data_IF_343391124244
#
_entry.id   IF_343391124244
#
_cell.length_a   1.000
_cell.length_b   1.000
_cell.length_c   1.000
_cell.angle_alpha   90.00
_cell.angle_beta   90.00
_cell.angle_gamma   90.00
#
_symmetry.space_group_name_H-M   'P 1'
#
loop_
_entity.id
_entity.type
_entity.pdbx_description
1 polymer ?
#
# COMPACT_ATOMS: atom_id res chain seq x y z
N UNK A 1 17.17 9.36 -24.35
CA UNK A 1 16.06 9.03 -23.81
C UNK A 1 15.29 9.95 -24.78
N UNK A 2 14.16 9.10 -25.59
CA UNK A 2 13.79 10.04 -26.38
C UNK A 2 12.45 10.87 -26.07
N UNK A 3 11.49 11.47 -26.77
CA UNK A 3 10.39 12.35 -26.13
C UNK A 3 9.25 11.25 -26.07
N UNK A 4 8.84 10.33 -26.77
CA UNK A 4 7.79 9.43 -26.67
C UNK A 4 7.96 8.62 -25.66
N UNK A 5 9.90 8.02 -24.91
CA UNK A 5 9.83 7.55 -23.70
C UNK A 5 9.41 8.27 -22.49
N UNK A 6 9.84 9.44 -22.39
CA UNK A 6 9.64 10.40 -21.22
C UNK A 6 8.12 10.78 -21.20
N UNK A 7 7.26 10.24 -22.25
CA UNK A 7 5.71 10.82 -22.19
C UNK A 7 4.57 9.42 -21.72
N UNK A 8 5.48 8.13 -22.44
CA UNK A 8 5.29 7.07 -21.61
C UNK A 8 5.35 6.76 -20.32
N UNK A 9 6.46 6.80 -19.51
CA UNK A 9 6.88 7.02 -17.91
C UNK A 9 5.71 8.02 -17.42
N UNK A 10 5.18 9.27 -18.13
CA UNK A 10 4.91 10.33 -17.43
C UNK A 10 3.12 10.06 -17.32
N UNK A 11 2.94 9.06 -18.28
CA UNK A 11 1.70 8.54 -18.61
C UNK A 11 1.24 7.42 -17.33
N UNK A 12 2.15 6.26 -17.27
CA UNK A 12 2.23 5.28 -16.34
C UNK A 12 2.32 5.48 -14.65
N UNK A 13 3.11 7.05 -14.87
CA UNK A 13 3.33 7.59 -13.02
C UNK A 13 1.80 8.26 -12.15
N UNK A 14 1.21 8.75 -13.80
CA UNK A 14 0.21 9.66 -13.13
C UNK A 14 -0.71 8.59 -12.94
N UNK A 15 -1.08 7.55 -12.87
CA UNK A 15 -2.13 6.70 -12.32
C UNK A 15 -2.21 6.31 -11.03
N UNK A 16 -1.00 6.33 -10.81
CA UNK A 16 -0.02 5.86 -9.03
C UNK A 16 -0.27 6.97 -8.01
N UNK A 17 -0.61 8.37 -8.99
CA UNK A 17 0.24 9.62 -8.05
C UNK A 17 -1.70 9.78 -7.15
N UNK A 18 -2.81 9.63 -7.44
CA UNK A 18 -3.56 9.59 -6.46
C UNK A 18 -3.64 8.28 -5.21
N UNK A 19 -3.21 7.14 -5.29
CA UNK A 19 -2.96 6.44 -4.19
C UNK A 19 -1.29 6.93 -3.67
N UNK A 20 -0.76 7.26 -4.19
CA UNK A 20 0.64 7.68 -3.04
C UNK A 20 0.29 8.76 -2.36
N UNK A 21 -0.52 9.86 -2.64
CA UNK A 21 -0.97 10.61 -2.17
C UNK A 21 -2.34 10.32 -1.19
N UNK A 22 -3.17 9.54 -1.15
CA UNK A 22 -3.97 8.85 -0.32
C UNK A 22 -3.44 8.48 0.98
N UNK A 23 -2.24 7.52 0.50
CA UNK A 23 -0.95 6.77 1.80
C UNK A 23 -0.45 8.00 2.81
N UNK A 24 0.03 9.13 2.11
CA UNK A 24 0.53 10.42 2.30
C UNK A 24 -0.77 11.18 3.46
N UNK A 25 -1.98 11.11 2.94
CA UNK A 25 -3.30 12.42 3.47
C UNK A 25 -3.40 10.96 5.07
N UNK A 26 -3.49 9.92 4.54
CA UNK A 26 -4.04 8.84 5.58
C UNK A 26 -2.81 9.43 7.23
N UNK A 27 -1.88 8.80 6.81
CA UNK A 27 -0.53 9.58 7.31
C UNK A 27 -0.29 10.57 8.32
N UNK A 28 -0.81 11.71 7.45
CA UNK A 28 -0.63 13.08 7.98
C UNK A 28 -2.02 13.23 8.85
N UNK A 29 -3.46 12.59 8.40
CA UNK A 29 -4.76 12.84 9.45
C UNK A 29 -4.45 11.93 10.51
N UNK A 30 -3.54 10.88 10.70
CA UNK A 30 -3.41 9.97 12.14
C UNK A 30 -2.30 10.58 12.83
N UNK A 31 -1.26 11.02 11.95
CA UNK A 31 -0.62 12.22 13.51
C UNK A 31 -1.00 12.99 13.91
N UNK A 32 -1.96 13.98 12.96
CA UNK A 32 -2.47 15.06 14.00
C UNK A 32 -3.59 14.71 14.22
N UNK A 33 -4.24 13.46 14.36
CA UNK A 33 -5.36 12.83 15.23
C UNK A 33 -4.87 12.85 16.31
N UNK A 34 -3.68 11.89 16.40
CA UNK A 34 -3.06 11.18 17.46
C UNK A 34 -2.11 12.76 18.46
N UNK A 35 -2.36 13.46 17.72
CA UNK A 35 -1.50 15.26 18.49
C UNK A 35 -3.04 15.41 19.25
N UNK A 36 -3.72 15.43 18.53
CA UNK A 36 -4.83 16.24 19.00
C UNK A 36 -5.54 15.23 20.35
N UNK A 37 -5.44 14.36 20.12
CA UNK A 37 -6.02 13.19 21.47
C UNK A 37 -4.79 13.09 22.00
N UNK A 38 -3.92 13.37 22.54
CA UNK A 38 -2.74 13.15 23.11
C UNK A 38 -2.30 11.26 23.09
N UNK A 39 -2.36 11.08 22.18
CA UNK A 39 -1.92 9.49 22.07
C UNK A 39 -0.88 9.01 21.69
N UNK A 40 -0.33 8.48 23.01
CA UNK A 40 1.41 7.39 22.70
C UNK A 40 1.27 6.34 22.50
N UNK A 41 1.17 6.16 21.36
CA UNK A 41 0.95 4.49 21.13
C UNK A 41 2.78 3.57 21.53
N UNK A 42 2.65 2.92 22.94
CA UNK A 42 3.59 2.37 23.47
C UNK A 42 4.78 3.46 23.56
N UNK A 43 4.32 4.43 24.37
CA UNK A 43 5.63 6.11 24.93
C UNK A 43 6.00 6.47 23.19
N UNK A 44 5.68 5.67 21.95
CA UNK A 44 5.64 6.46 20.82
C UNK A 44 5.07 8.08 20.45
N UNK A 45 5.74 8.69 20.35
CA UNK A 45 5.44 10.45 20.03
C UNK A 45 4.65 10.41 18.67
N UNK A 46 3.51 11.21 18.81
CA UNK A 46 2.65 11.57 17.37
C UNK A 46 3.59 12.01 15.90
N UNK A 47 4.45 12.24 16.26
CA UNK A 47 5.61 12.73 15.07
C UNK A 47 6.03 11.28 13.94
N UNK A 48 6.10 10.19 14.79
CA UNK A 48 6.70 9.32 14.35
C UNK A 48 6.21 8.67 12.68
N UNK A 49 4.65 8.99 12.95
CA UNK A 49 3.95 8.88 11.77
C UNK A 49 4.25 9.44 10.12
N UNK A 50 4.50 11.45 10.95
CA UNK A 50 5.48 11.63 10.17
C UNK A 50 6.35 11.32 9.00
N UNK A 51 7.24 10.99 10.18
CA UNK A 51 8.53 9.86 9.43
C UNK A 51 8.35 8.45 9.15
N UNK A 52 6.81 8.07 9.18
CA UNK A 52 7.01 6.72 8.08
C UNK A 52 5.96 7.51 7.24
N UNK A 53 5.44 8.92 7.37
CA UNK A 53 4.79 9.16 5.61
C UNK A 53 6.25 9.90 5.17
N UNK A 54 7.11 9.98 5.39
CA UNK A 54 8.92 10.05 4.02
C UNK A 54 8.58 9.70 2.93
N UNK A 55 8.29 8.51 3.00
CA UNK A 55 8.56 7.78 1.74
C UNK A 55 7.21 8.12 1.06
N UNK A 56 6.26 8.41 1.36
CA UNK A 56 4.83 8.34 1.12
C UNK A 56 5.16 9.92 -0.07
N UNK A 57 5.35 10.63 1.03
CA UNK A 57 5.67 12.06 0.79
C UNK A 57 6.83 11.98 -0.83
N UNK A 58 7.66 11.46 -0.73
CA UNK A 58 9.10 11.63 -1.64
C UNK A 58 8.25 10.70 -3.15
N UNK A 59 7.55 9.41 -2.72
CA UNK A 59 6.99 9.01 -4.10
C UNK A 59 6.05 9.87 -4.59
N UNK A 60 4.64 10.74 -3.70
CA UNK A 60 4.08 11.73 -4.34
C UNK A 60 4.98 12.64 -5.45
N UNK A 61 5.96 13.30 -4.74
CA UNK A 61 6.21 14.37 -5.03
C UNK A 61 6.94 13.83 -6.50
N UNK A 62 7.87 12.59 -6.16
CA UNK A 62 8.37 11.64 -7.77
C UNK A 62 7.50 11.53 -8.73
N UNK A 63 6.05 11.01 -8.55
CA UNK A 63 4.72 11.40 -9.66
C UNK A 63 4.33 11.96 -9.93
N UNK A 64 4.69 13.36 -9.17
CA UNK A 64 3.79 14.44 -9.37
C UNK A 64 4.63 15.48 -10.94
N UNK A 65 5.89 15.43 -10.14
CA UNK A 65 7.00 16.11 -10.72
C UNK A 65 7.48 15.22 -12.30
N UNK A 66 7.38 13.99 -12.70
CA UNK A 66 6.91 12.97 -13.36
C UNK A 66 6.46 13.46 -14.62
N UNK A 67 5.12 14.10 -14.16
CA UNK A 67 3.85 14.58 -15.21
C UNK A 67 4.83 15.91 -15.46
N UNK A 68 5.68 16.46 -14.86
CA UNK A 68 6.58 17.37 -15.88
C UNK A 68 7.71 17.71 -16.33
N UNK A 69 8.42 15.86 -16.91
CA UNK A 69 9.21 15.54 -16.95
C UNK A 69 10.44 15.61 -16.27
N UNK A 70 10.66 15.96 -14.87
CA UNK A 70 11.56 16.08 -13.66
C UNK A 70 11.40 15.68 -12.88
N UNK A 71 11.12 14.44 -12.71
CA UNK A 71 10.94 13.55 -11.77
C UNK A 71 12.45 12.98 -10.77
N UNK A 72 12.11 13.25 -9.53
CA UNK A 72 13.40 12.69 -9.06
C UNK A 72 14.19 11.37 -8.57
N UNK A 73 13.03 10.58 -8.66
CA UNK A 73 12.99 8.97 -8.60
C UNK A 73 12.66 8.53 -9.77
N UNK A 74 14.24 8.80 -11.02
CA UNK A 74 14.42 8.36 -12.37
C UNK A 74 13.73 6.52 -12.35
N UNK A 75 14.31 5.82 -11.66
CA UNK A 75 14.27 5.04 -11.34
C UNK A 75 13.27 3.59 -10.97
N UNK A 76 12.20 2.39 -11.61
CA UNK A 76 11.67 2.17 -10.78
C UNK A 76 12.55 1.34 -9.78
N UNK A 77 13.54 1.03 -9.13
CA UNK A 77 14.08 0.42 -8.04
C UNK A 77 13.96 1.51 -6.89
N UNK A 78 14.16 3.05 -7.09
CA UNK A 78 13.83 3.40 -6.16
C UNK A 78 12.23 3.89 -5.53
N UNK A 79 11.38 3.78 -6.67
CA UNK A 79 10.32 3.38 -6.41
C UNK A 79 9.60 2.01 -5.53
N UNK A 80 10.52 1.61 -5.63
CA UNK A 80 10.29 -0.13 -4.74
C UNK A 80 10.72 -0.01 -3.52
N UNK A 81 11.77 0.73 -3.57
CA UNK A 81 12.84 0.53 -2.28
C UNK A 81 11.39 1.60 -1.38
N UNK A 82 11.29 2.68 -2.17
CA UNK A 82 9.85 4.12 -1.24
C UNK A 82 8.92 2.96 -0.39
N UNK A 83 8.03 1.89 -1.28
CA UNK A 83 7.38 0.74 -1.46
C UNK A 83 7.64 0.15 -0.06
N UNK A 84 8.54 -0.38 -0.49
CA UNK A 84 9.45 -1.30 0.50
C UNK A 84 9.26 -0.56 1.97
N UNK A 85 9.97 0.56 2.18
CA UNK A 85 9.86 1.09 3.21
C UNK A 85 8.95 1.40 4.40
N UNK A 86 7.69 1.57 3.06
CA UNK A 86 6.23 1.61 3.38
C UNK A 86 5.97 0.70 3.54
N UNK A 87 6.00 -0.28 3.61
CA UNK A 87 5.32 -1.72 3.77
C UNK A 87 6.06 -2.00 4.96
N UNK A 88 7.36 -1.75 5.63
CA UNK A 88 8.10 -2.13 6.62
C UNK A 88 7.76 -1.51 7.51
N UNK A 89 7.55 -0.09 7.24
CA UNK A 89 6.43 0.57 8.26
C UNK A 89 5.30 0.18 8.43
N UNK A 90 4.30 -0.26 7.78
CA UNK A 90 3.27 -0.73 8.48
C UNK A 90 3.44 -1.83 8.97
N UNK A 91 4.34 -3.22 8.71
CA UNK A 91 4.84 -4.08 9.86
C UNK A 91 5.00 -3.83 10.84
N UNK A 92 6.34 -2.76 11.19
CA UNK A 92 6.68 -2.32 12.43
C UNK A 92 5.36 -1.84 13.24
N UNK A 93 4.62 -0.62 12.63
CA UNK A 93 3.34 -0.64 13.28
C UNK A 93 1.98 -1.37 13.88
N UNK A 94 2.38 -2.40 12.98
CA UNK A 94 1.90 -3.63 13.42
C UNK A 94 1.87 -4.68 14.70
N UNK A 95 3.31 -4.43 14.48
CA UNK A 95 4.16 -5.03 16.05
C UNK A 95 3.86 -4.62 16.77
N UNK A 96 4.01 -2.68 16.68
CA UNK A 96 3.27 -1.94 18.39
C UNK A 96 2.15 -2.17 18.53
N UNK A 97 1.56 -2.42 17.53
CA UNK A 97 0.10 -2.32 17.81
C UNK A 97 -0.06 -3.91 18.82
N UNK A 98 0.38 -5.14 18.08
CA UNK A 98 0.22 -5.80 19.12
C UNK A 98 1.22 -6.32 20.33
N UNK A 99 1.90 -5.42 20.39
CA UNK A 99 3.19 -5.17 21.75
C UNK A 99 2.09 -4.25 22.99
N UNK A 100 1.76 -3.37 22.56
CA UNK A 100 0.50 -2.82 23.25
C UNK A 100 -0.21 -3.63 23.83
N UNK A 101 -1.15 -4.41 22.75
CA UNK A 101 -2.22 -4.94 23.20
C UNK A 101 -1.76 -6.45 24.14
N UNK A 102 -0.63 -6.46 24.19
CA UNK A 102 -0.02 -8.14 24.56
C UNK A 102 0.43 -7.69 26.16
N UNK A 103 0.65 -5.97 26.22
CA UNK A 103 1.42 -5.55 27.37
C UNK A 103 0.53 -5.41 28.20
N UNK A 104 1.34 -5.30 29.93
CA UNK A 104 0.46 -5.15 31.00
C UNK A 104 -0.41 -3.53 30.95
N UNK A 105 -0.26 -2.97 30.37
CA UNK A 105 -0.53 -1.52 30.08
C UNK A 105 -1.73 -1.75 28.86
N UNK A 106 -1.78 -2.78 28.56
CA UNK A 106 -3.34 -2.62 27.29
C UNK A 106 -4.19 -1.87 27.70
N UNK A 107 -4.52 -2.11 29.42
CA UNK A 107 -5.71 -0.84 29.66
C UNK A 107 -6.01 0.76 29.06
N UNK A 108 -4.44 1.03 29.60
CA UNK A 108 -4.03 2.69 28.98
C UNK A 108 -4.47 2.98 27.24
N UNK A 109 -4.34 1.98 26.61
CA UNK A 109 -5.17 2.65 24.69
C UNK A 109 -6.89 2.22 24.53
N UNK A 110 -7.17 3.53 24.37
CA UNK A 110 -8.48 3.73 24.35
C UNK A 110 -8.80 2.98 22.93
N UNK A 111 -10.47 2.37 22.66
CA UNK A 111 -10.63 1.74 21.72
C UNK A 111 -10.56 2.83 20.69
N UNK A 112 -10.95 4.16 20.59
CA UNK A 112 -10.65 4.82 19.61
C UNK A 112 -9.45 4.93 18.83
N UNK A 113 -8.38 5.04 20.13
CA UNK A 113 -7.00 4.98 19.31
C UNK A 113 -6.46 3.59 18.64
N UNK A 114 -7.13 2.62 18.88
CA UNK A 114 -7.07 0.98 18.71
C UNK A 114 -7.62 1.39 17.41
N UNK A 115 -9.11 1.30 17.02
CA UNK A 115 -9.85 1.26 15.89
C UNK A 115 -9.09 2.24 14.91
N UNK A 116 -8.64 3.66 15.40
CA UNK A 116 -8.18 4.31 14.17
C UNK A 116 -6.65 3.96 13.44
N UNK A 117 -5.92 3.48 14.86
CA UNK A 117 -4.90 2.75 14.36
C UNK A 117 -4.82 1.37 13.24
N UNK A 118 -5.94 1.38 13.65
CA UNK A 118 -5.73 -0.39 12.61
C UNK A 118 -6.65 0.07 11.23
N UNK A 119 -7.24 0.92 11.31
CA UNK A 119 -7.61 1.65 10.29
C UNK A 119 -6.71 2.32 9.71
N UNK A 120 -5.94 2.90 10.09
CA UNK A 120 -4.81 3.53 9.10
C UNK A 120 -3.70 2.57 9.08
N UNK A 121 -3.73 1.67 9.22
CA UNK A 121 -2.25 0.39 9.12
C UNK A 121 -3.18 -0.39 7.90
N UNK A 122 -4.31 -0.75 7.94
CA UNK A 122 -4.85 -1.40 6.88
C UNK A 122 -4.97 -0.53 5.70
N UNK A 123 -5.79 0.62 5.48
CA UNK A 123 -5.45 1.40 4.52
C UNK A 123 -4.57 1.63 4.12
N UNK A 124 -3.72 1.65 4.64
CA UNK A 124 -1.84 2.06 4.23
C UNK A 124 -1.68 0.48 3.19
N UNK A 125 -1.53 -0.20 4.16
CA UNK A 125 -1.13 -1.63 3.65
C UNK A 125 -1.49 -1.72 2.32
N UNK A 126 -3.31 -1.74 1.91
CA UNK A 126 -3.58 -2.20 0.76
C UNK A 126 -3.66 -1.30 -0.01
N UNK A 127 -3.31 0.09 0.18
CA UNK A 127 -2.65 0.86 -1.00
C UNK A 127 -1.28 0.88 -1.51
N UNK A 128 -0.53 0.63 -0.33
CA UNK A 128 1.10 0.28 -0.22
C UNK A 128 1.38 -1.06 -1.40
N UNK A 129 0.77 -2.27 -0.89
CA UNK A 129 0.42 -3.69 -2.07
C UNK A 129 -0.08 -3.41 -3.21
N UNK A 130 -0.94 -2.53 -3.51
CA UNK A 130 -1.86 -2.15 -4.97
C UNK A 130 -0.58 -1.58 -5.57
N UNK A 131 0.49 -0.23 -5.13
CA UNK A 131 1.36 -0.12 -5.95
C UNK A 131 2.39 -0.80 -6.03
N UNK A 132 2.17 -1.62 -5.38
CA UNK A 132 3.91 -2.83 -5.32
C UNK A 132 3.51 -3.49 -6.63
N UNK A 133 2.57 -4.04 -6.74
CA UNK A 133 1.74 -5.00 -7.30
C UNK A 133 2.07 -4.30 -8.68
N UNK A 134 1.42 -2.90 -8.96
CA UNK A 134 1.57 -2.28 -10.42
C UNK A 134 3.02 -2.30 -10.57
N UNK A 135 3.61 -2.04 -9.80
CA UNK A 135 5.51 -1.49 -9.95
C UNK A 135 5.98 -2.99 -10.36
N UNK A 136 5.86 -3.84 -9.92
CA UNK A 136 6.19 -5.40 -9.61
C UNK A 136 5.87 -5.91 -11.17
N UNK A 137 4.58 -5.89 -11.63
CA UNK A 137 3.81 -6.69 -12.49
C UNK A 137 4.67 -6.52 -13.95
N UNK A 138 5.28 -7.25 -14.56
CA UNK A 138 5.59 -7.37 -16.06
C UNK A 138 6.76 -6.44 -16.44
N UNK A 139 7.68 -6.16 -15.42
CA UNK A 139 8.73 -5.13 -15.50
C UNK A 139 8.40 -3.89 -15.24
N UNK A 140 7.27 -3.77 -15.03
CA UNK A 140 6.59 -2.47 -14.04
C UNK A 140 5.64 -1.68 -15.45
N UNK A 141 5.53 -0.39 -14.87
CA UNK A 141 4.43 0.33 -15.54
C UNK A 141 4.99 1.01 -16.94
N UNK A 142 6.23 0.94 -17.44
CA UNK A 142 6.72 1.71 -18.47
C UNK A 142 6.94 0.59 -19.43
N UNK A 143 7.49 -0.55 -18.62
CA UNK A 143 7.93 -1.83 -19.30
C UNK A 143 6.65 -2.48 -20.51
N UNK A 144 5.52 -2.40 -19.60
CA UNK A 144 4.50 -3.06 -20.26
C UNK A 144 3.33 -1.95 -21.14
N UNK A 145 3.73 -0.77 -21.50
CA UNK A 145 3.50 0.12 -22.33
C UNK A 145 4.46 -0.36 -23.35
N UNK A 146 5.76 -1.01 -23.49
CA UNK A 146 6.16 -0.98 -24.17
C UNK A 146 6.27 -2.41 -25.09
N UNK A 147 5.83 -3.57 -24.66
CA UNK A 147 5.60 -4.62 -24.68
C UNK A 147 4.48 -5.05 -25.90
N UNK A 148 4.83 -5.66 -26.72
CA UNK A 148 4.09 -6.22 -27.81
C UNK A 148 3.09 -7.54 -27.16
N UNK A 149 3.85 -8.31 -26.25
CA UNK A 149 3.37 -9.24 -25.77
C UNK A 149 4.11 -9.44 -24.37
N UNK A 150 2.71 -9.87 -23.22
CA UNK A 150 3.24 -9.68 -22.15
C UNK A 150 3.83 -11.16 -21.26
N UNK A 151 5.02 -11.28 -21.40
CA UNK A 151 5.63 -12.51 -21.33
C UNK A 151 6.10 -12.97 -20.03
N UNK A 152 6.31 -12.12 -19.42
CA UNK A 152 6.63 -12.20 -17.68
C UNK A 152 5.52 -12.00 -16.47
N UNK A 153 4.56 -12.12 -16.96
CA UNK A 153 3.40 -11.94 -16.01
C UNK A 153 3.35 -12.66 -15.07
N UNK A 154 3.33 -11.43 -13.69
CA UNK A 154 2.72 -11.88 -12.22
C UNK A 154 1.02 -11.99 -11.88
N UNK A 155 0.41 -11.41 -12.51
CA UNK A 155 -0.54 -11.43 -12.67
C UNK A 155 -1.53 -11.97 -13.55
N UNK A 156 -2.67 -12.83 -13.57
CA UNK A 156 -3.07 -13.34 -14.74
C UNK A 156 -4.86 -12.07 -14.41
N UNK A 157 -5.61 -11.65 -15.15
CA UNK A 157 -6.61 -10.75 -15.01
C UNK A 157 -7.90 -12.08 -16.23
N UNK A 158 -8.97 -11.66 -15.51
CA UNK A 158 -10.03 -11.94 -16.45
C UNK A 158 -10.40 -11.69 -18.27
N UNK A 159 -9.59 -10.34 -18.31
CA UNK A 159 -9.62 -9.67 -19.34
C UNK A 159 -8.79 -10.02 -20.05
N UNK A 160 -7.54 -10.96 -20.08
CA UNK A 160 -6.27 -11.07 -20.32
C UNK A 160 -6.73 -12.63 -21.08
N UNK A 161 -8.08 -13.35 -20.61
CA UNK A 161 -8.51 -14.64 -21.62
C UNK A 161 -9.26 -13.53 -22.95
N UNK A 162 -10.02 -12.62 -22.97
CA UNK A 162 -9.99 -11.95 -24.47
C UNK A 162 -9.50 -11.57 -25.17
N UNK A 163 -8.56 -12.12 -26.06
CA UNK A 163 -7.35 -11.83 -27.31
C UNK A 163 -7.59 -10.73 -28.39
N UNK A 164 -9.40 -10.68 -28.34
CA UNK A 164 -9.55 -9.30 -29.21
C UNK A 164 -9.74 -7.83 -28.18
N UNK A 165 -9.47 -7.99 -27.06
CA UNK A 165 -9.40 -6.77 -26.31
C UNK A 165 -8.24 -6.40 -26.11
N UNK A 166 -7.74 -5.29 -27.17
CA UNK A 166 -6.59 -4.58 -26.40
C UNK A 166 -6.28 -3.98 -24.86
N UNK A 167 -6.98 -4.44 -24.08
CA UNK A 167 -6.97 -4.18 -23.02
C UNK A 167 -5.71 -4.05 -22.15
N UNK A 168 -5.00 -3.42 -21.07
CA UNK A 168 -3.91 -3.53 -20.24
C UNK A 168 -4.20 -2.83 -19.12
N UNK A 169 -3.77 -3.47 -17.85
CA UNK A 169 -4.02 -3.16 -16.45
C UNK A 169 -3.53 -1.97 -16.45
N UNK A 170 -4.92 -0.75 -14.99
CA UNK A 170 -4.13 -0.07 -15.05
C UNK A 170 -3.62 0.29 -13.09
N UNK A 171 -3.53 0.52 -12.51
CA UNK A 171 -3.10 0.97 -10.97
C UNK A 171 -4.71 0.57 -10.50
N UNK A 172 -5.66 0.59 -10.85
CA UNK A 172 -6.89 0.50 -10.10
C UNK A 172 -7.45 -0.91 -10.54
N UNK A 173 -7.01 -1.49 -11.00
CA UNK A 173 -6.97 -2.99 -11.13
C UNK A 173 -6.02 -3.85 -10.01
N UNK A 174 -4.75 -2.91 -10.03
CA UNK A 174 -4.18 -3.57 -9.04
C UNK A 174 -4.22 -3.26 -7.32
N UNK A 175 -5.01 -2.27 -7.30
CA UNK A 175 -5.31 -1.76 -6.23
C UNK A 175 -6.84 -1.95 -5.59
N UNK A 176 -7.98 -2.64 -6.40
CA UNK A 176 -8.81 -3.26 -6.92
C UNK A 176 -8.10 -5.12 -5.99
N UNK A 177 -6.84 -5.60 -6.72
CA UNK A 177 -6.51 -6.90 -6.24
C UNK A 177 -6.08 -6.80 -4.92
N UNK A 178 -5.25 -5.90 -4.50
CA UNK A 178 -5.20 -5.35 -3.03
C UNK A 178 -6.04 -5.35 -1.82
N UNK A 179 -7.38 -4.43 -2.62
CA UNK A 179 -8.52 -4.40 -2.00
C UNK A 179 -8.91 -5.92 -1.34
N UNK A 180 -9.22 -6.87 -2.37
CA UNK A 180 -9.82 -8.03 -2.51
C UNK A 180 -9.16 -8.73 -1.44
N UNK A 181 -7.79 -9.31 -2.16
CA UNK A 181 -6.78 -9.97 -0.96
C UNK A 181 -7.16 -9.64 0.28
N UNK A 182 -6.61 -8.46 0.40
CA UNK A 182 -6.89 -7.95 2.16
C UNK A 182 -7.91 -7.80 3.20
N UNK A 183 -9.15 -8.15 2.14
CA UNK A 183 -10.48 -8.21 3.17
C UNK A 183 -10.81 -10.05 2.96
N UNK A 184 -10.69 -10.74 1.77
CA UNK A 184 -10.95 -12.00 1.48
C UNK A 184 -10.23 -13.19 1.74
N UNK A 185 -8.16 -12.35 2.20
CA UNK A 185 -7.27 -13.36 2.15
C UNK A 185 -7.10 -13.74 0.59
N UNK A 186 -7.51 -13.95 -0.26
CA UNK A 186 -7.53 -14.59 -1.73
C UNK A 186 -7.82 -13.68 -2.97
N UNK A 187 -6.73 -13.89 -3.76
CA UNK A 187 -7.41 -12.90 -4.83
C UNK A 187 -8.39 -13.25 -5.89
N UNK A 188 -9.79 -12.91 -5.83
CA UNK A 188 -11.24 -13.33 -6.09
C UNK A 188 -11.14 -13.75 -7.34
N UNK A 189 -10.61 -13.10 -8.43
CA UNK A 189 -10.86 -13.45 -9.82
C UNK A 189 -9.41 -12.88 -10.56
N UNK A 190 -8.24 -12.60 -10.05
CA UNK A 190 -6.91 -12.39 -10.56
C UNK A 190 -6.26 -13.56 -9.93
N UNK A 191 -5.20 -14.36 -10.65
CA UNK A 191 -4.66 -15.18 -10.63
C UNK A 191 -2.67 -14.77 -10.55
N UNK A 192 -2.71 -14.82 -9.04
CA UNK A 192 -1.04 -14.23 -8.81
C UNK A 192 0.02 -16.08 -9.89
N UNK A 193 0.32 -15.76 -10.77
CA UNK A 193 1.31 -16.51 -11.82
C UNK A 193 2.35 -17.25 -10.67
N UNK A 194 3.07 -15.99 -10.46
CA UNK A 194 5.07 -15.55 -10.11
C UNK A 194 4.40 -16.41 -8.34
N UNK A 195 5.84 -17.06 -7.65
CA UNK A 195 6.25 -16.90 -6.60
C UNK A 195 6.53 -15.76 -6.11
N UNK A 196 6.96 -14.60 -6.49
CA UNK A 196 6.81 -12.99 -6.16
C UNK A 196 5.52 -12.51 -5.89
N UNK A 197 4.41 -12.94 -6.69
CA UNK A 197 3.00 -12.37 -6.29
C UNK A 197 2.38 -12.91 -5.17
N UNK A 198 2.69 -14.37 -5.41
CA UNK A 198 2.08 -15.32 -4.25
C UNK A 198 2.66 -14.41 -2.65
N UNK A 199 4.24 -14.62 -2.77
CA UNK A 199 5.07 -14.02 -1.68
C UNK A 199 4.36 -12.89 -1.14
N UNK A 200 4.00 -11.62 -2.24
CA UNK A 200 3.73 -10.61 -1.83
C UNK A 200 2.38 -10.43 -1.14
N UNK A 201 1.41 -11.01 -2.29
CA UNK A 201 -0.13 -11.24 -1.73
C UNK A 201 -0.16 -11.93 -0.19
N UNK A 202 0.75 -13.23 -0.07
CA UNK A 202 0.32 -13.94 1.51
C UNK A 202 0.97 -13.15 2.70
N UNK A 203 2.07 -11.95 2.67
CA UNK A 203 2.59 -11.06 2.96
C UNK A 203 1.48 -9.66 3.27
N UNK A 204 0.76 -9.08 2.77
CA UNK A 204 -0.42 -8.22 2.92
C UNK A 204 -1.55 -9.41 3.46
N UNK A 205 -2.06 -10.21 2.82
CA UNK A 205 -3.03 -11.04 3.73
C UNK A 205 -2.74 -11.09 4.92
N UNK A 206 -1.52 -11.57 5.32
CA UNK A 206 -1.09 -11.63 6.76
C UNK A 206 -1.06 -10.50 7.69
N UNK A 207 -0.68 -9.09 6.86
CA UNK A 207 -0.69 -8.07 7.84
C UNK A 207 -2.54 -7.46 8.15
N UNK A 208 -2.95 -7.66 7.29
CA UNK A 208 -4.64 -7.51 7.08
C UNK A 208 -5.09 -8.17 8.14
N UNK A 209 -5.20 -9.73 8.20
CA UNK A 209 -6.24 -10.37 8.84
C UNK A 209 -5.25 -10.15 10.17
N UNK A 210 -4.24 -10.17 10.61
CA UNK A 210 -3.68 -9.53 12.15
C UNK A 210 -4.42 -8.65 12.37
N UNK A 211 -4.16 -7.30 11.19
CA UNK A 211 -5.04 -6.23 11.63
C UNK A 211 -6.36 -6.34 12.20
N UNK A 212 -7.50 -7.24 11.39
CA UNK A 212 -8.61 -6.95 11.66
C UNK A 212 -9.16 -7.82 12.54
N UNK A 213 -8.25 -8.95 12.94
CA UNK A 213 -8.38 -10.02 14.00
C UNK A 213 -8.58 -9.24 15.64
N UNK A 214 -7.46 -7.77 15.72
CA UNK A 214 -7.06 -7.51 16.69
C UNK A 214 -8.41 -6.34 16.89
N UNK A 215 -8.52 -5.81 15.47
CA UNK A 215 -9.81 -4.44 15.96
C UNK A 215 -10.85 -5.13 16.21
N UNK A 216 -11.42 -6.47 15.96
CA UNK A 216 -12.47 -6.93 16.05
C UNK A 216 -12.42 -7.57 17.54
N UNK A 217 -11.26 -8.24 17.71
CA UNK A 217 -11.25 -8.56 18.99
C UNK A 217 -11.29 -7.43 20.13
N UNK A 218 -11.01 -6.80 20.16
CA UNK A 218 -11.22 -5.64 21.10
C UNK A 218 -12.14 -4.62 21.04
N UNK A 219 -12.95 -4.60 19.71
CA UNK A 219 -14.58 -3.92 19.47
C UNK A 219 -15.31 -5.04 20.15
N UNK A 220 -14.91 -6.29 20.33
CA UNK A 220 -16.20 -7.30 21.13
C UNK A 220 -15.82 -6.96 22.79
N UNK A 221 -14.48 -6.84 23.07
CA UNK A 221 -14.07 -6.28 24.52
C UNK A 221 -14.80 -5.07 25.05
N UNK A 222 -14.95 -3.95 24.09
CA UNK A 222 -15.37 -2.78 24.35
C UNK A 222 -16.62 -2.86 24.78
N UNK A 223 -17.41 -3.91 23.91
CA UNK A 223 -18.97 -3.88 24.01
C UNK A 223 -20.17 -4.74 24.82
N UNK A 224 -19.04 -5.47 25.73
CA UNK A 224 -19.26 -6.05 26.75
C UNK A 224 -18.43 -5.71 28.17
N UNK A 225 -18.27 -4.72 28.06
CA UNK A 225 -17.87 -4.20 29.54
C UNK A 225 -18.95 -3.28 30.17
#
# INVERSE_FOLDING_TARGET
MSASEAVLRAQGRREAAPAALAVLIILIAFALVSRSQGWELLGLPWWIWLVLGVPALLLTIDLLLAVRGNGLVQSRRAALVLLGFLAAGNFGALGILVAGLVSTNASELTGGELLLTGFAIYSTNMLVFGLIFWEVEDGGPVARLRADERDARDFRFPQDDDRAARWSPQVWDYLYVSLTNSIAFSPTDTMPLSLRAKGLMGIESFVSAVTILLVAARAVNVLGS
#
